data_IF_131142256650
#
_entry.id   IF_131142256650
#
_cell.length_a   1.000
_cell.length_b   1.000
_cell.length_c   1.000
_cell.angle_alpha   90.00
_cell.angle_beta   90.00
_cell.angle_gamma   90.00
#
_symmetry.space_group_name_H-M   'P 1'
#
loop_
_entity.id
_entity.type
_entity.pdbx_description
1 polymer ?
#
# COMPACT_ATOMS: atom_id res chain seq x y z
N UNK A 1 2.79 22.39 3.81
CA UNK A 1 2.68 22.22 2.26
C UNK A 1 1.15 23.28 1.42
N UNK A 2 2.10 23.50 0.70
CA UNK A 2 0.89 24.36 -0.06
C UNK A 2 0.08 23.56 -1.40
N UNK A 3 0.17 22.57 -1.27
CA UNK A 3 -0.59 21.79 -2.56
C UNK A 3 -1.45 22.19 -2.68
N UNK A 4 -2.99 22.78 -2.05
CA UNK A 4 -3.38 23.56 -2.05
C UNK A 4 -3.44 24.76 -2.97
N UNK A 5 -2.38 25.34 -3.48
CA UNK A 5 -1.43 26.91 -3.97
C UNK A 5 -2.04 28.10 -3.05
N UNK A 6 -3.21 28.89 -3.58
CA UNK A 6 -3.08 29.61 -2.73
C UNK A 6 -4.28 30.76 -3.69
N UNK A 7 -5.13 31.85 -3.10
CA UNK A 7 -5.53 32.90 -4.26
C UNK A 7 -5.15 33.31 -5.53
N UNK A 8 -5.39 32.57 -6.82
CA UNK A 8 -4.73 32.97 -8.28
C UNK A 8 -3.70 32.40 -8.62
N UNK A 9 -3.11 30.91 -7.76
CA UNK A 9 -2.44 30.10 -7.51
C UNK A 9 -2.67 28.80 -8.18
N UNK A 10 -2.79 28.22 -8.67
CA UNK A 10 -3.37 26.37 -9.52
C UNK A 10 -2.86 25.77 -7.71
N UNK A 11 -3.84 24.32 -7.50
CA UNK A 11 -3.16 23.66 -6.63
C UNK A 11 -1.93 22.67 -6.78
N UNK A 12 -0.92 21.82 -6.95
CA UNK A 12 -0.13 20.70 -7.35
C UNK A 12 -1.39 19.89 -7.62
N UNK A 13 -0.68 18.77 -8.83
CA UNK A 13 -1.80 17.45 -9.15
C UNK A 13 -1.08 16.34 -8.44
N UNK A 14 -1.87 15.91 -7.85
CA UNK A 14 -1.59 14.48 -6.86
C UNK A 14 -2.55 13.28 -7.77
N UNK A 15 -1.30 12.95 -8.24
CA UNK A 15 -1.88 11.05 -8.44
C UNK A 15 -1.98 10.20 -7.46
N UNK A 16 -3.11 9.25 -7.41
CA UNK A 16 -2.87 8.00 -6.39
C UNK A 16 -3.04 7.02 -7.31
N UNK A 17 -2.33 5.74 -7.20
CA UNK A 17 -2.42 4.88 -8.02
C UNK A 17 -2.85 3.42 -7.06
N UNK A 18 -3.97 3.10 -7.03
CA UNK A 18 -4.66 2.08 -6.36
C UNK A 18 -5.35 2.73 -5.01
N UNK A 19 -6.48 2.47 -5.36
CA UNK A 19 -8.12 2.67 -4.59
C UNK A 19 -8.40 1.89 -3.46
N UNK A 20 -7.31 0.86 -3.12
CA UNK A 20 -7.37 0.31 -2.05
C UNK A 20 -7.64 1.04 -0.32
N UNK A 21 -7.06 0.43 0.60
CA UNK A 21 -7.21 1.69 1.93
C UNK A 21 -6.25 2.70 1.98
N UNK A 22 -4.80 2.05 1.68
CA UNK A 22 -3.97 2.84 1.82
C UNK A 22 -3.98 4.63 0.58
N UNK A 23 -4.47 4.11 -0.38
CA UNK A 23 -4.58 5.36 -1.69
C UNK A 23 -5.78 5.47 -1.79
N UNK A 24 -6.62 5.22 -0.92
CA UNK A 24 -8.12 5.88 -0.20
C UNK A 24 -7.76 7.21 0.49
N UNK A 25 -6.95 6.49 1.98
CA UNK A 25 -6.63 7.69 2.58
C UNK A 25 -5.62 8.56 2.63
N UNK A 26 -4.83 8.36 1.30
CA UNK A 26 -3.36 9.05 0.50
C UNK A 26 -4.69 10.69 -0.17
N UNK A 27 -5.42 9.78 -1.00
CA UNK A 27 -6.02 10.49 -2.02
C UNK A 27 -7.14 11.50 -1.16
N UNK A 28 -7.92 10.92 -0.45
CA UNK A 28 -8.58 11.53 0.90
C UNK A 28 -8.13 13.14 1.73
N UNK A 29 -6.70 12.52 2.04
CA UNK A 29 -6.04 13.50 2.62
C UNK A 29 -5.38 14.69 1.82
N UNK A 30 -5.00 14.38 0.47
CA UNK A 30 -4.25 15.05 -0.43
C UNK A 30 -5.41 16.58 -0.80
N UNK A 31 -6.99 15.73 -1.15
CA UNK A 31 -8.09 16.49 -0.99
C UNK A 31 -8.84 17.17 -0.16
N UNK A 32 -7.89 17.17 0.86
CA UNK A 32 -8.58 17.74 2.24
C UNK A 32 -7.37 18.48 2.12
N UNK A 33 -5.90 18.63 1.64
CA UNK A 33 -4.92 19.71 1.30
C UNK A 33 -5.14 20.79 -0.11
N UNK A 34 -6.71 20.46 -0.17
CA UNK A 34 -7.70 21.19 -1.47
C UNK A 34 -6.11 21.15 -3.00
N UNK A 35 -5.50 19.43 -2.69
CA UNK A 35 -4.54 19.71 -4.35
C UNK A 35 -5.65 19.63 -5.40
N UNK A 36 -5.32 18.65 -6.56
CA UNK A 36 -5.76 18.53 -7.58
C UNK A 36 -5.90 17.26 -7.69
N UNK A 37 -6.51 15.99 -6.92
CA UNK A 37 -6.50 14.79 -6.64
C UNK A 37 -6.85 13.93 -7.72
N UNK A 38 -6.41 12.90 -8.52
CA UNK A 38 -6.60 12.32 -9.54
C UNK A 38 -6.75 10.71 -8.84
N UNK A 39 -7.53 9.61 -8.93
CA UNK A 39 -7.08 8.76 -8.08
C UNK A 39 -7.53 7.33 -9.31
N UNK A 40 -6.55 6.38 -9.94
CA UNK A 40 -6.60 5.48 -10.66
C UNK A 40 -6.51 3.60 -10.33
N UNK A 41 -7.49 3.04 -10.61
CA UNK A 41 -7.66 1.63 -10.45
C UNK A 41 -8.35 1.11 -11.09
N UNK A 42 -7.83 -0.13 -11.33
CA UNK A 42 -8.61 -1.40 -12.39
C UNK A 42 -10.30 -1.93 -11.76
N UNK A 43 -10.39 -1.54 -10.56
CA UNK A 43 -11.76 -1.88 -10.23
C UNK A 43 -12.49 -0.98 -9.99
N UNK A 44 -13.61 -0.71 -10.98
CA UNK A 44 -14.24 0.21 -10.79
C UNK A 44 -15.23 0.86 -9.86
N UNK A 45 -15.72 -0.43 -9.01
CA UNK A 45 -16.57 -0.77 -8.28
C UNK A 45 -15.68 0.05 -6.96
N UNK A 46 -14.56 0.02 -6.78
CA UNK A 46 -13.88 0.45 -5.65
C UNK A 46 -14.14 2.35 -5.70
N UNK A 47 -13.81 2.60 -7.63
CA UNK A 47 -13.83 4.03 -7.97
C UNK A 47 -15.03 4.30 -7.46
N UNK A 48 -16.47 3.97 -7.81
CA UNK A 48 -17.78 4.39 -8.05
C UNK A 48 -18.19 4.55 -6.21
N UNK A 49 -17.15 3.59 -5.49
CA UNK A 49 -17.70 4.03 -4.13
C UNK A 49 -16.84 5.23 -3.37
N UNK A 50 -15.66 5.51 -3.97
CA UNK A 50 -14.91 6.82 -3.72
C UNK A 50 -15.91 8.09 -4.53
N UNK A 51 -16.09 7.80 -5.12
CA UNK A 51 -16.68 9.05 -6.06
C UNK A 51 -18.08 9.34 -5.67
N UNK A 52 -18.73 8.06 -5.15
CA UNK A 52 -19.71 8.41 -4.20
C UNK A 52 -20.14 9.22 -2.38
N UNK A 53 -18.90 8.92 -2.04
CA UNK A 53 -18.03 9.51 -0.95
C UNK A 53 -17.72 11.03 -1.51
N UNK A 54 -16.86 11.57 -2.35
CA UNK A 54 -16.43 12.49 -2.40
C UNK A 54 -16.73 13.59 -3.38
N UNK A 55 -17.97 13.31 -3.91
CA UNK A 55 -18.60 14.13 -4.57
C UNK A 55 -18.37 14.91 -5.98
N UNK A 56 -17.44 14.51 -6.46
CA UNK A 56 -16.33 14.75 -7.32
C UNK A 56 -15.06 15.91 -7.33
N UNK A 57 -14.75 15.91 -5.50
CA UNK A 57 -13.33 16.52 -4.88
C UNK A 57 -12.48 15.57 -5.37
N UNK A 58 -12.50 14.36 -5.45
CA UNK A 58 -11.18 13.01 -6.43
C UNK A 58 -11.73 12.79 -7.63
N UNK A 59 -10.93 12.98 -8.39
CA UNK A 59 -11.11 12.60 -9.76
C UNK A 59 -10.82 10.97 -10.01
N UNK A 60 -12.06 10.36 -10.45
CA UNK A 60 -11.86 8.95 -10.24
C UNK A 60 -11.65 8.11 -11.91
N UNK A 61 -10.48 7.64 -11.66
CA UNK A 61 -9.82 6.81 -13.07
C UNK A 61 -10.17 5.76 -13.83
N UNK A 62 -10.51 5.22 -14.34
CA UNK A 62 -9.88 3.78 -14.89
C UNK A 62 -8.54 3.44 -14.84
N UNK A 63 -7.40 2.83 -14.34
CA UNK A 63 -6.65 2.37 -14.56
C UNK A 63 -6.06 1.55 -15.74
N UNK A 64 -5.24 1.99 -16.54
CA UNK A 64 -4.75 1.14 -17.97
C UNK A 64 -3.75 2.00 -18.23
N UNK A 65 -2.55 1.80 -18.98
CA UNK A 65 -1.46 2.22 -19.26
C UNK A 65 -1.52 3.04 -19.72
N UNK A 66 -1.71 3.82 -20.90
CA UNK A 66 -2.36 5.11 -21.19
C UNK A 66 -2.98 6.22 -20.04
N UNK A 67 -3.60 5.92 -19.06
CA UNK A 67 -4.30 6.15 -18.36
C UNK A 67 -2.78 6.77 -17.22
N UNK A 68 -2.29 6.13 -16.83
CA UNK A 68 -1.25 6.29 -16.07
C UNK A 68 0.13 7.20 -16.89
N UNK A 69 0.23 7.15 -18.11
CA UNK A 69 1.03 7.55 -18.68
C UNK A 69 1.03 9.29 -18.49
N UNK A 70 -0.39 9.35 -18.78
CA UNK A 70 -0.85 10.76 -19.32
C UNK A 70 -0.84 11.42 -17.76
N UNK A 71 -1.29 10.74 -16.84
CA UNK A 71 -1.84 11.34 -15.53
C UNK A 71 -0.10 11.20 -14.53
N UNK A 72 0.69 10.35 -15.06
CA UNK A 72 2.28 10.94 -14.01
C UNK A 72 2.99 11.83 -14.88
N UNK A 73 2.76 12.00 -16.02
CA UNK A 73 3.58 13.06 -16.72
C UNK A 73 3.31 14.58 -16.59
N UNK A 74 2.38 14.81 -16.06
CA UNK A 74 1.48 15.48 -15.73
C UNK A 74 1.69 16.22 -14.12
N UNK A 75 2.12 14.87 -13.20
CA UNK A 75 1.51 15.10 -11.51
C UNK A 75 2.89 16.00 -10.76
N UNK A 76 2.41 16.29 -9.88
CA UNK A 76 3.54 16.73 -8.99
C UNK A 76 4.30 16.36 -7.69
N UNK A 77 2.85 15.09 -7.64
CA UNK A 77 3.28 14.39 -6.88
C UNK A 77 2.72 13.06 -7.01
N UNK A 78 3.18 11.80 -7.21
CA UNK A 78 2.41 10.21 -7.33
C UNK A 78 2.72 9.59 -5.98
N UNK A 79 2.19 9.26 -5.83
CA UNK A 79 1.47 8.28 -4.51
C UNK A 79 1.11 6.88 -5.20
N UNK A 80 2.05 5.98 -5.32
CA UNK A 80 2.09 4.75 -5.44
C UNK A 80 1.44 3.62 -4.18
N UNK A 81 0.48 3.28 -4.51
CA UNK A 81 -0.50 2.54 -3.34
C UNK A 81 -0.78 1.18 -4.07
N UNK A 82 -0.67 0.54 -4.87
CA UNK A 82 -0.61 -0.73 -5.29
C UNK A 82 -0.50 -1.62 -4.72
N UNK A 83 -0.88 -2.65 -4.16
CA UNK A 83 -0.18 -3.75 -3.36
C UNK A 83 -1.40 -5.33 -3.84
N UNK A 84 -0.75 -6.01 -4.05
CA UNK A 84 -0.96 -7.59 -4.33
C UNK A 84 -1.14 -8.42 -2.91
N UNK A 85 -2.05 -8.95 -2.36
CA UNK A 85 -2.09 -9.44 -0.96
C UNK A 85 -0.68 -10.94 -1.37
N UNK A 86 0.26 -11.15 -0.94
CA UNK A 86 1.02 -12.20 -0.55
C UNK A 86 1.65 -12.03 -1.80
N UNK A 87 1.85 -11.35 -2.42
CA UNK A 87 3.10 -11.65 -3.81
C UNK A 87 3.87 -9.70 -4.20
N UNK A 88 5.13 -10.45 -4.73
CA UNK A 88 5.78 -8.65 -4.97
C UNK A 88 4.85 -7.81 -5.77
N UNK A 89 4.63 -6.45 -5.50
CA UNK A 89 3.72 -4.85 -5.97
C UNK A 89 3.90 -5.25 -7.55
N UNK A 90 3.28 -5.17 -8.36
CA UNK A 90 3.49 -5.25 -9.94
C UNK A 90 4.15 -3.50 -10.10
N UNK A 91 5.00 -3.53 -10.97
CA UNK A 91 5.45 -2.36 -11.67
C UNK A 91 4.42 -1.89 -12.08
N UNK A 92 3.53 -0.89 -11.67
CA UNK A 92 2.88 0.05 -12.58
C UNK A 92 3.20 1.80 -13.02
N UNK A 93 4.26 2.34 -12.64
CA UNK A 93 5.08 3.12 -13.05
C UNK A 93 6.43 2.88 -13.93
N UNK A 94 6.62 3.14 -15.26
CA UNK A 94 8.03 2.27 -15.76
C UNK A 94 9.18 3.60 -15.77
N UNK A 95 10.04 3.44 -15.90
CA UNK A 95 11.46 4.15 -15.57
C UNK A 95 11.40 5.47 -16.79
N UNK A 96 11.07 5.43 -17.97
CA UNK A 96 10.21 5.94 -19.25
C UNK A 96 8.95 6.81 -18.51
N UNK A 97 8.14 6.25 -17.90
CA UNK A 97 6.94 7.27 -16.87
C UNK A 97 7.83 8.61 -16.12
N UNK A 98 8.82 7.96 -15.30
CA UNK A 98 9.65 8.68 -14.44
C UNK A 98 10.00 10.05 -15.16
N UNK A 99 10.92 9.88 -16.29
CA UNK A 99 11.90 10.08 -16.78
C UNK A 99 10.78 11.56 -17.66
N UNK A 100 9.29 11.05 -18.14
CA UNK A 100 8.44 12.23 -18.57
C UNK A 100 7.52 13.19 -17.60
N UNK A 101 8.35 13.05 -16.77
CA UNK A 101 7.47 13.67 -15.48
C UNK A 101 8.25 15.14 -15.35
N UNK A 102 7.47 16.20 -14.30
CA UNK A 102 8.15 17.11 -14.08
C UNK A 102 9.49 17.42 -13.61
N UNK A 103 10.61 18.10 -13.70
CA UNK A 103 11.60 18.05 -13.06
C UNK A 103 11.40 18.60 -11.24
N UNK A 104 11.33 18.07 -10.13
CA UNK A 104 11.04 18.67 -8.81
C UNK A 104 9.82 17.66 -8.55
N UNK A 105 9.35 16.93 -9.33
CA UNK A 105 8.48 15.92 -9.14
C UNK A 105 8.61 15.01 -7.57
N UNK A 106 7.70 14.71 -6.91
CA UNK A 106 7.94 13.85 -5.95
C UNK A 106 7.13 13.04 -6.35
N UNK A 107 7.45 11.33 -6.10
CA UNK A 107 6.85 9.97 -6.15
C UNK A 107 7.13 9.54 -4.67
N UNK A 108 5.62 8.90 -4.12
CA UNK A 108 6.04 8.02 -2.82
C UNK A 108 5.72 6.71 -3.20
N UNK A 109 6.51 5.72 -2.88
CA UNK A 109 6.18 4.43 -3.27
C UNK A 109 6.03 3.50 -2.03
N UNK A 110 4.63 3.54 -1.61
CA UNK A 110 4.32 3.09 -0.24
C UNK A 110 4.07 1.24 -0.07
N UNK A 111 4.45 0.87 -1.82
CA UNK A 111 4.54 -0.42 -2.10
C UNK A 111 5.64 -1.16 -1.65
N UNK A 112 7.00 -0.11 -1.40
CA UNK A 112 7.87 -0.05 -1.12
C UNK A 112 8.26 -1.86 -0.28
N UNK A 113 7.86 -2.22 0.43
CA UNK A 113 8.08 -3.15 1.20
C UNK A 113 8.07 -4.69 0.66
N UNK A 114 7.28 -4.38 0.00
CA UNK A 114 6.71 -5.53 -1.44
C UNK A 114 7.38 -5.85 -2.35
N UNK A 115 8.60 -4.82 -2.30
CA UNK A 115 9.37 -4.62 -3.97
C UNK A 115 9.40 -3.06 -4.66
N UNK A 116 8.10 -2.71 -4.38
CA UNK A 116 7.72 -1.18 -5.16
C UNK A 116 6.69 -1.49 -6.02
N UNK A 117 6.13 -0.23 -6.52
CA UNK A 117 5.50 -0.16 -8.21
C UNK A 117 5.56 0.69 -8.43
N UNK A 118 7.20 0.96 -8.14
CA UNK A 118 7.55 2.22 -9.09
C UNK A 118 9.11 1.56 -9.54
N UNK A 119 9.36 1.78 -11.18
CA UNK A 119 10.39 1.07 -11.48
C UNK A 119 12.03 1.22 -11.31
N UNK A 120 11.79 2.56 -10.42
CA UNK A 120 13.03 3.48 -10.29
C UNK A 120 13.27 3.60 -8.92
N UNK A 121 12.47 3.08 -8.63
CA UNK A 121 12.57 3.07 -6.30
C UNK A 121 12.78 2.25 -6.01
N UNK A 122 14.31 1.99 -5.01
CA UNK A 122 14.50 1.03 -4.10
C UNK A 122 14.32 1.74 -2.76
N UNK A 123 14.21 0.90 -1.49
CA UNK A 123 14.02 0.93 -0.68
C UNK A 123 15.00 2.32 0.70
N UNK A 124 14.32 3.12 0.75
CA UNK A 124 15.34 4.17 1.67
C UNK A 124 14.67 4.40 3.45
N UNK A 125 15.41 4.70 3.69
CA UNK A 125 15.24 4.64 5.55
C UNK A 125 14.42 5.98 6.21
N UNK A 126 14.10 6.00 7.16
CA UNK A 126 13.67 7.54 8.07
C UNK A 126 15.06 8.27 8.28
N UNK A 127 16.15 7.83 8.71
CA UNK A 127 17.18 8.86 8.51
C UNK A 127 17.98 9.08 6.68
N UNK A 128 17.88 8.71 5.82
CA UNK A 128 17.63 8.93 4.58
C UNK A 128 16.91 8.76 3.55
N UNK A 129 16.06 9.68 3.62
CA UNK A 129 14.54 9.05 3.29
C UNK A 129 14.10 9.34 1.90
N UNK A 130 15.08 9.86 1.03
CA UNK A 130 14.73 10.55 -0.43
C UNK A 130 16.23 10.30 -1.41
N UNK A 131 16.30 10.11 -2.33
CA UNK A 131 17.02 10.02 -3.71
C UNK A 131 16.17 11.00 -4.95
N UNK A 132 16.71 11.42 -5.80
CA UNK A 132 16.56 11.52 -6.84
C UNK A 132 17.28 11.01 -8.22
N UNK A 133 16.03 10.74 -9.11
CA UNK A 133 16.66 9.56 -9.95
C UNK A 133 16.10 10.61 -11.11
N UNK A 134 16.15 11.01 -12.43
CA UNK A 134 15.69 11.62 -13.41
C UNK A 134 15.25 13.13 -13.29
N UNK A 135 15.74 14.03 -12.03
CA UNK A 135 15.51 14.60 -12.03
C UNK A 135 13.98 14.91 -10.94
N UNK A 136 13.46 13.70 -11.06
CA UNK A 136 12.56 13.27 -10.24
C UNK A 136 12.94 12.97 -8.54
N UNK A 137 12.38 13.41 -7.54
CA UNK A 137 12.43 13.04 -5.95
C UNK A 137 11.69 12.07 -5.66
N UNK A 138 12.10 10.97 -5.30
CA UNK A 138 11.77 9.32 -4.82
C UNK A 138 11.58 9.19 -3.31
N UNK A 139 10.84 9.58 -2.48
CA UNK A 139 10.25 8.72 -1.45
C UNK A 139 10.04 7.38 -1.45
N UNK A 140 10.78 6.69 -0.50
CA UNK A 140 10.34 5.03 -0.37
C UNK A 140 11.12 4.37 0.08
N UNK A 141 10.41 5.11 1.66
CA UNK A 141 10.73 4.80 3.31
C UNK A 141 9.93 3.39 3.48
N UNK A 142 10.50 2.04 4.18
CA UNK A 142 9.98 0.89 4.58
C UNK A 142 9.38 1.19 5.95
N UNK A 143 8.23 0.43 6.32
CA UNK A 143 7.74 0.96 7.48
C UNK A 143 7.50 2.11 7.70
N UNK A 144 6.89 3.06 6.71
CA UNK A 144 6.41 3.94 7.40
C UNK A 144 5.71 4.48 8.85
N UNK A 145 3.99 3.50 8.89
CA UNK A 145 3.73 3.65 10.23
C UNK A 145 4.45 3.73 11.21
N UNK A 146 5.78 3.14 11.39
CA UNK A 146 6.79 3.14 12.35
C UNK A 146 6.93 4.46 12.60
N UNK A 147 7.20 5.51 11.69
CA UNK A 147 7.36 7.26 12.00
C UNK A 147 6.17 7.74 13.15
N UNK A 148 5.31 6.95 13.23
CA UNK A 148 3.86 7.81 13.68
C UNK A 148 3.25 6.50 15.23
N UNK A 149 4.35 6.85 15.93
CA UNK A 149 4.28 5.41 17.11
C UNK A 149 3.11 5.31 17.68
N UNK A 150 2.39 6.23 18.14
CA UNK A 150 1.37 6.59 18.65
C UNK A 150 0.21 5.75 18.44
N UNK A 151 0.28 6.78 17.10
CA UNK A 151 -1.28 6.22 16.58
C UNK A 151 -1.15 5.18 15.71
N UNK A 152 -0.22 4.22 15.41
CA UNK A 152 0.28 3.04 14.59
C UNK A 152 -0.05 2.15 15.47
N UNK A 153 0.38 2.07 16.95
CA UNK A 153 0.57 1.39 17.79
C UNK A 153 -0.90 0.84 18.12
N UNK A 154 -1.66 2.40 18.17
CA UNK A 154 -3.19 1.96 18.90
C UNK A 154 -3.78 1.08 17.65
N UNK A 155 -3.66 1.96 16.50
CA UNK A 155 -4.46 1.09 15.07
C UNK A 155 -4.15 -0.38 14.86
N UNK A 156 -2.82 -0.83 15.29
CA UNK A 156 -2.57 -2.09 15.06
C UNK A 156 -3.18 -3.40 15.98
N UNK A 157 -3.18 -2.36 17.56
CA UNK A 157 -3.34 -3.47 18.76
C UNK A 157 -4.87 -3.42 18.84
N UNK A 158 -5.59 -2.11 18.20
CA UNK A 158 -7.08 -2.56 18.32
C UNK A 158 -7.88 -3.18 17.68
N UNK A 159 -6.64 -3.64 16.17
CA UNK A 159 -7.05 -4.59 15.38
C UNK A 159 -6.98 -6.20 15.66
N UNK A 160 -5.88 -6.19 16.70
CA UNK A 160 -5.06 -7.92 16.91
C UNK A 160 -5.70 -7.89 18.02
N UNK A 161 -5.80 -7.32 18.97
CA UNK A 161 -5.91 -7.54 20.76
C UNK A 161 -7.18 -8.92 20.42
N UNK A 162 -8.32 -8.71 19.91
CA UNK A 162 -9.45 -10.07 19.59
C UNK A 162 -8.65 -10.81 19.75
N UNK A 163 -7.61 -11.40 18.47
CA UNK A 163 -7.00 -12.58 18.59
C UNK A 163 -6.01 -12.55 19.43
N UNK A 164 -5.34 -12.18 19.81
CA UNK A 164 -4.38 -12.13 20.73
C UNK A 164 -4.79 -12.81 21.80
N UNK A 165 -6.15 -12.32 22.60
CA UNK A 165 -7.00 -12.50 23.58
C UNK A 165 -7.41 -14.22 23.45
N UNK A 166 -7.64 -14.73 22.28
CA UNK A 166 -7.91 -16.35 21.57
C UNK A 166 -6.92 -16.78 21.97
N UNK A 167 -5.78 -16.48 21.40
CA UNK A 167 -4.60 -17.00 21.38
C UNK A 167 -4.09 -17.47 23.34
N UNK A 168 -4.48 -16.36 23.76
CA UNK A 168 -4.03 -16.32 25.29
C UNK A 168 -4.83 -17.10 26.09
N UNK A 169 -6.19 -17.48 25.62
CA UNK A 169 -6.82 -18.19 26.48
C UNK A 169 -7.11 -19.79 25.86
N UNK A 170 -6.91 -19.83 25.07
CA UNK A 170 -6.93 -21.42 24.21
C UNK A 170 -5.69 -22.11 23.97
N UNK A 171 -4.13 -21.31 24.00
CA UNK A 171 -3.89 -21.63 22.94
C UNK A 171 -3.42 -21.34 21.47
N UNK A 172 -1.89 -21.67 20.61
CA UNK A 172 -2.47 -21.73 19.44
C UNK A 172 -3.46 -22.72 18.47
N UNK A 173 -3.22 -24.05 18.86
CA UNK A 173 -3.83 -24.88 17.97
C UNK A 173 -5.14 -25.26 18.47
N UNK A 174 -6.21 -24.68 19.46
CA UNK A 174 -7.46 -24.43 19.43
C UNK A 174 -7.73 -23.11 18.94
N UNK A 175 -6.94 -22.07 19.38
CA UNK A 175 -7.29 -20.51 18.59
C UNK A 175 -7.74 -21.00 16.96
N UNK A 176 -6.33 -21.17 16.44
CA UNK A 176 -6.62 -21.21 15.08
C UNK A 176 -7.67 -22.24 14.58
N UNK A 177 -8.36 -23.08 15.39
CA UNK A 177 -9.33 -23.76 14.67
C UNK A 177 -10.53 -23.57 14.97
N UNK A 178 -11.25 -22.41 16.13
CA UNK A 178 -11.83 -22.10 16.38
C UNK A 178 -12.22 -20.56 15.75
N UNK A 179 -10.97 -20.13 14.38
CA UNK A 179 -11.13 -18.44 13.86
C UNK A 179 -10.62 -19.11 12.78
N UNK A 180 -11.09 -19.31 11.59
CA UNK A 180 -10.68 -19.44 10.10
C UNK A 180 -9.77 -17.97 9.97
N UNK A 181 -10.14 -16.65 10.82
CA UNK A 181 -8.86 -16.16 10.32
C UNK A 181 -7.55 -16.02 10.89
N UNK A 182 -7.68 -16.56 12.19
CA UNK A 182 -5.79 -16.66 12.85
C UNK A 182 -5.75 -18.30 12.06
N UNK A 183 -6.23 -18.82 11.35
CA UNK A 183 -6.04 -20.10 11.04
C UNK A 183 -5.37 -19.68 9.18
N UNK A 184 -5.93 -18.77 8.63
CA UNK A 184 -5.13 -18.02 7.86
C UNK A 184 -3.13 -16.99 8.19
N UNK A 185 -3.74 -16.67 8.80
CA UNK A 185 -2.24 -16.38 9.91
C UNK A 185 -1.14 -17.47 10.06
N UNK A 186 -1.58 -18.43 10.08
CA UNK A 186 -0.44 -19.61 10.30
C UNK A 186 0.70 -19.80 9.52
N UNK A 187 2.20 -19.32 9.58
CA UNK A 187 2.54 -19.56 8.58
C UNK A 187 3.37 -20.69 8.92
N UNK A 188 4.17 -21.16 10.36
CA UNK A 188 4.65 -22.24 10.58
C UNK A 188 3.99 -22.78 11.66
N UNK A 189 4.20 -23.95 12.31
CA UNK A 189 4.22 -25.17 12.97
C UNK A 189 4.83 -26.09 13.39
N UNK A 190 5.07 -26.46 14.46
CA UNK A 190 5.70 -27.96 14.54
C UNK A 190 7.41 -28.09 13.58
N UNK A 191 7.72 -27.09 13.44
CA UNK A 191 8.93 -27.18 11.94
C UNK A 191 8.45 -26.86 10.76
N UNK A 192 7.20 -27.31 10.49
CA UNK A 192 6.47 -27.22 9.35
C UNK A 192 6.28 -26.09 8.68
N UNK A 193 5.97 -25.41 6.93
CA UNK A 193 5.34 -24.41 6.53
C UNK A 193 3.66 -25.03 6.24
N UNK A 194 3.04 -24.03 7.12
CA UNK A 194 1.61 -24.17 6.94
C UNK A 194 1.08 -22.92 6.21
N UNK A 195 1.69 -21.99 5.33
CA UNK A 195 1.33 -20.93 4.54
C UNK A 195 1.68 -21.61 3.03
N UNK A 196 0.66 -21.91 2.23
CA UNK A 196 1.10 -22.54 0.84
C UNK A 196 1.41 -21.04 0.10
N UNK A 197 1.44 -19.83 0.42
CA UNK A 197 1.56 -18.38 -0.55
C UNK A 197 4.14 -18.52 -0.03
N UNK A 198 4.38 -19.24 1.31
CA UNK A 198 5.38 -18.95 1.68
C UNK A 198 6.22 -20.01 1.28
N UNK A 199 4.89 -20.96 0.92
CA UNK A 199 6.16 -22.68 1.05
C UNK A 199 6.38 -22.71 -0.67
N UNK A 200 5.57 -22.03 -1.38
CA UNK A 200 5.78 -21.98 -3.05
C UNK A 200 6.55 -20.61 -3.02
N UNK A 201 6.69 -19.78 -2.43
CA UNK A 201 8.12 -18.48 -2.50
C UNK A 201 9.42 -19.20 -2.28
N UNK A 202 9.15 -20.11 -0.90
CA UNK A 202 10.70 -20.17 -0.80
C UNK A 202 11.04 -22.06 -1.36
N UNK A 203 10.27 -22.69 -2.49
CA UNK A 203 10.93 -23.81 -2.77
C UNK A 203 10.64 -24.80 -1.99
N UNK A 204 9.41 -24.75 -0.64
CA UNK A 204 9.61 -26.04 0.14
C UNK A 204 8.32 -26.68 0.36
N UNK A 205 8.18 -27.96 1.11
CA UNK A 205 7.04 -28.28 0.99
C UNK A 205 6.46 -27.84 2.08
N UNK A 206 4.56 -27.31 1.55
CA UNK A 206 3.08 -26.51 2.55
C UNK A 206 3.13 -28.51 3.40
N UNK A 207 2.38 -27.90 4.38
CA UNK A 207 1.84 -28.83 5.68
C UNK A 207 0.54 -28.34 6.20
N UNK A 208 -0.75 -28.87 5.54
CA UNK A 208 -1.89 -28.23 6.12
C UNK A 208 -1.84 -27.95 8.21
N UNK A 209 -2.18 -26.79 8.38
CA UNK A 209 -2.36 -26.18 9.66
C UNK A 209 -2.80 -27.28 10.65
N UNK A 210 -3.92 -28.16 10.02
CA UNK A 210 -4.56 -28.87 11.40
C UNK A 210 -3.57 -30.32 11.14
N UNK A 211 -2.39 -30.18 10.52
CA UNK A 211 -1.49 -31.68 10.81
C UNK A 211 -0.36 -30.77 11.50
N UNK A 212 0.10 -30.12 11.20
CA UNK A 212 0.98 -29.40 11.85
C UNK A 212 1.22 -28.86 13.24
N UNK A 213 -0.64 -29.19 13.50
CA UNK A 213 -0.89 -28.69 14.94
C UNK A 213 -1.81 -29.43 15.32
N UNK A 214 -1.61 -31.17 15.75
CA UNK A 214 -2.66 -32.16 16.17
C UNK A 214 -3.14 -31.08 17.71
N UNK A 215 -4.38 -31.49 17.79
CA UNK A 215 -4.81 -31.53 19.19
C UNK A 215 -4.01 -32.35 20.37
N UNK A 216 -4.54 -31.57 21.27
CA UNK A 216 -3.66 -32.37 22.72
C UNK A 216 -5.27 -33.22 23.01
#
# INVERSE_FOLDING_TARGET
MLLGGAPGVRPARVVVLGAGNVGWNAAWMAAGLEAEVDLLDKNIDRLRHVDQIQMGRITTITSNRGAVERSVADADLVIGAVLVPGGRAPTVVSEDMIRSMKPGAVVIDIAIDQGGCIETSHETTHSDPTFVKHGVVHYAVGNMPGAVPHTSTNALTNATLPYLAELARFGAAEAVRRDSALAKGLNTAAGCITNAAVAEALGKSFVEPETALPAL
#
